data_IF_807005240410
#
_entry.id   IF_807005240410
#
_cell.length_a   1.000
_cell.length_b   1.000
_cell.length_c   1.000
_cell.angle_alpha   90.00
_cell.angle_beta   90.00
_cell.angle_gamma   90.00
#
_symmetry.space_group_name_H-M   'P 1'
#
loop_
_entity.id
_entity.type
_entity.pdbx_description
1 polymer ?
#
# COMPACT_ATOMS: atom_id res chain seq x y z
N UNK A 1 -22.51 -1.27 -20.52
CA UNK A 1 -22.76 0.36 -20.34
C UNK A 1 -23.70 -0.17 -18.97
N UNK A 2 -22.60 0.28 -17.96
CA UNK A 2 -22.41 -0.38 -16.36
C UNK A 2 -23.74 0.81 -15.77
N UNK A 3 -24.46 1.32 -16.25
CA UNK A 3 -25.82 2.07 -15.80
C UNK A 3 -26.89 1.39 -15.07
N UNK A 4 -26.59 0.43 -14.45
CA UNK A 4 -27.29 -0.41 -13.28
C UNK A 4 -28.42 -0.76 -13.98
N UNK A 5 -29.05 -1.19 -13.34
CA UNK A 5 -30.89 -1.74 -13.70
C UNK A 5 -31.95 -0.78 -13.83
N UNK A 6 -33.17 -0.45 -14.61
CA UNK A 6 -33.85 0.23 -14.68
C UNK A 6 -34.63 0.37 -13.16
N UNK A 7 -34.81 1.73 -12.57
CA UNK A 7 -35.90 1.56 -11.23
C UNK A 7 -35.27 1.70 -9.81
N UNK A 8 -33.94 1.26 -10.48
CA UNK A 8 -32.98 1.26 -8.86
C UNK A 8 -33.15 2.73 -7.78
N UNK A 9 -33.32 2.01 -6.26
CA UNK A 9 -33.36 3.49 -5.42
C UNK A 9 -32.06 4.69 -5.81
N UNK A 10 -32.17 5.74 -5.14
CA UNK A 10 -31.28 6.62 -5.14
C UNK A 10 -29.59 6.11 -4.83
N UNK A 11 -30.01 5.06 -3.46
CA UNK A 11 -28.52 4.89 -3.11
C UNK A 11 -27.98 3.87 -3.40
N UNK A 12 -28.69 3.14 -4.46
CA UNK A 12 -28.15 2.03 -5.47
C UNK A 12 -27.86 2.33 -6.26
N UNK A 13 -28.63 4.01 -6.64
CA UNK A 13 -27.98 4.50 -8.33
C UNK A 13 -26.60 4.80 -8.12
N UNK A 14 -26.05 5.27 -6.40
CA UNK A 14 -25.03 6.15 -6.02
C UNK A 14 -24.29 4.76 -6.26
N UNK A 15 -24.33 3.98 -5.65
CA UNK A 15 -23.19 2.63 -5.67
C UNK A 15 -22.36 2.65 -7.35
N UNK A 16 -23.77 2.15 -7.96
CA UNK A 16 -23.74 1.70 -9.53
C UNK A 16 -22.41 2.68 -9.98
N UNK A 17 -22.99 4.42 -9.87
CA UNK A 17 -21.93 5.57 -10.32
C UNK A 17 -20.82 5.16 -10.08
N UNK A 18 -20.42 4.94 -8.45
CA UNK A 18 -19.12 4.52 -7.44
C UNK A 18 -18.10 3.32 -8.22
N UNK A 19 -19.06 2.51 -8.22
CA UNK A 19 -18.59 1.04 -9.07
C UNK A 19 -18.25 1.38 -10.84
N UNK A 20 -18.73 2.31 -11.13
CA UNK A 20 -18.36 2.01 -12.41
C UNK A 20 -17.33 3.51 -12.97
N UNK A 21 -17.06 4.43 -11.64
CA UNK A 21 -16.16 5.42 -12.00
C UNK A 21 -14.74 4.76 -11.45
N UNK A 22 -14.91 3.37 -10.36
CA UNK A 22 -13.89 3.04 -10.43
C UNK A 22 -13.26 1.96 -10.56
N UNK A 23 -14.09 1.20 -11.75
CA UNK A 23 -13.87 0.20 -12.93
C UNK A 23 -12.95 1.63 -13.74
N UNK A 24 -13.32 2.40 -14.90
CA UNK A 24 -13.01 3.38 -15.46
C UNK A 24 -11.35 3.88 -14.91
N UNK A 25 -11.21 4.35 -13.14
CA UNK A 25 -10.00 4.42 -12.72
C UNK A 25 -8.58 2.99 -13.23
N UNK A 26 -9.43 1.98 -12.66
CA UNK A 26 -8.71 0.93 -13.42
C UNK A 26 -8.27 0.53 -14.38
N UNK A 27 -8.73 0.43 -14.88
CA UNK A 27 -9.01 0.75 -16.40
C UNK A 27 -7.12 1.87 -16.84
N UNK A 28 -8.11 2.64 -16.47
CA UNK A 28 -6.64 3.98 -17.04
C UNK A 28 -5.53 3.45 -16.21
N UNK A 29 -5.14 3.14 -15.00
CA UNK A 29 -3.97 2.97 -14.31
C UNK A 29 -3.89 1.85 -14.88
N UNK A 30 -4.08 0.73 -15.65
CA UNK A 30 -3.43 -0.12 -16.32
C UNK A 30 -3.00 0.23 -17.49
N UNK A 31 -3.87 1.02 -18.68
CA UNK A 31 -3.64 1.09 -19.85
C UNK A 31 -2.38 2.40 -19.45
N UNK A 32 -1.86 3.11 -18.68
CA UNK A 32 -0.75 3.78 -18.06
C UNK A 32 0.58 2.58 -17.47
N UNK A 33 0.30 2.12 -17.05
CA UNK A 33 1.15 0.76 -16.58
C UNK A 33 1.79 0.11 -17.94
N UNK A 34 0.53 -0.40 -18.72
CA UNK A 34 1.46 -0.51 -19.79
C UNK A 34 2.09 -0.16 -20.95
N UNK A 35 1.78 1.65 -20.74
CA UNK A 35 1.93 2.25 -21.54
C UNK A 35 3.67 2.85 -21.25
N UNK A 36 3.80 2.37 -20.45
CA UNK A 36 5.20 2.39 -19.47
C UNK A 36 6.00 1.00 -19.76
N UNK A 37 5.55 -0.03 -20.69
CA UNK A 37 6.53 -1.09 -20.84
C UNK A 37 6.48 -1.82 -19.73
N UNK A 38 4.86 -2.23 -18.66
CA UNK A 38 4.71 -2.80 -17.89
C UNK A 38 3.51 -4.21 -18.32
N UNK A 39 3.46 -5.37 -17.33
CA UNK A 39 2.48 -6.12 -18.14
C UNK A 39 1.39 -5.92 -16.93
N UNK A 40 0.20 -6.13 -17.96
CA UNK A 40 -0.88 -5.81 -17.35
C UNK A 40 -2.30 -7.17 -17.22
N UNK A 41 -2.92 -7.05 -16.45
CA UNK A 41 -4.13 -8.35 -16.55
C UNK A 41 -5.51 -7.18 -16.00
N UNK A 42 -6.27 -7.38 -16.55
CA UNK A 42 -8.09 -7.19 -15.96
C UNK A 42 -8.75 -8.35 -16.01
N UNK A 43 -9.22 -8.19 -14.57
CA UNK A 43 -10.23 -9.74 -14.17
C UNK A 43 -10.94 -9.00 -14.36
N UNK A 44 -12.82 -9.81 -15.14
CA UNK A 44 -14.19 -9.80 -14.66
C UNK A 44 -14.28 -11.36 -14.53
N UNK A 45 -15.84 -11.42 -14.37
CA UNK A 45 -16.62 -12.38 -14.63
C UNK A 45 -16.52 -12.64 -16.00
N UNK A 46 -16.76 -14.38 -16.72
CA UNK A 46 -17.41 -14.09 -17.71
C UNK A 46 -18.09 -13.58 -18.37
N UNK A 47 -19.68 -12.88 -17.95
CA UNK A 47 -20.55 -12.43 -18.16
C UNK A 47 -20.88 -11.01 -17.56
N UNK A 48 -19.34 -10.29 -17.42
CA UNK A 48 -19.50 -8.93 -17.03
C UNK A 48 -19.96 -7.42 -18.05
N UNK A 49 -21.10 -7.03 -17.59
CA UNK A 49 -21.06 -5.92 -18.64
C UNK A 49 -19.75 -4.94 -18.77
N UNK A 50 -18.61 -4.81 -17.95
CA UNK A 50 -17.94 -3.82 -18.00
C UNK A 50 -16.79 -4.80 -19.07
N UNK A 51 -16.93 -5.78 -19.41
CA UNK A 51 -16.11 -5.99 -21.13
C UNK A 51 -16.79 -4.68 -22.38
N UNK A 52 -18.10 -4.15 -22.19
CA UNK A 52 -18.89 -3.90 -23.34
C UNK A 52 -18.46 -2.26 -22.91
N UNK A 53 -17.83 -1.56 -22.34
CA UNK A 53 -17.54 -0.52 -21.76
C UNK A 53 -16.86 0.36 -22.89
N UNK A 54 -16.76 1.28 -23.31
CA UNK A 54 -16.01 1.74 -24.64
C UNK A 54 -14.33 1.80 -24.00
N UNK A 55 -14.67 2.64 -22.98
CA UNK A 55 -12.50 2.43 -22.48
C UNK A 55 -12.14 0.92 -22.21
N UNK A 56 -12.71 0.21 -21.86
CA UNK A 56 -12.30 -1.04 -21.33
C UNK A 56 -12.01 -1.56 -22.72
N UNK A 57 -12.96 -1.82 -24.01
CA UNK A 57 -12.84 -2.25 -24.88
C UNK A 57 -11.74 -1.82 -26.15
N UNK A 58 -11.36 -0.32 -25.57
CA UNK A 58 -9.98 0.48 -26.36
C UNK A 58 -9.66 -0.15 -25.72
N UNK A 59 -8.91 -0.13 -24.23
CA UNK A 59 -7.72 -0.85 -23.78
C UNK A 59 -7.39 -2.09 -24.18
N UNK A 60 -8.35 -3.15 -23.90
CA UNK A 60 -8.33 -4.30 -24.60
C UNK A 60 -7.44 -4.64 -25.73
N UNK A 61 -7.75 -3.63 -27.04
CA UNK A 61 -7.00 -3.94 -27.81
C UNK A 61 -5.65 -3.30 -28.45
N UNK A 62 -5.78 -2.37 -27.41
CA UNK A 62 -4.38 -1.71 -27.01
C UNK A 62 -3.62 -2.23 -26.72
N UNK A 63 -3.87 -3.54 -25.73
CA UNK A 63 -2.89 -3.95 -25.16
C UNK A 63 -2.73 -5.17 -25.92
N UNK A 64 -3.34 -5.53 -27.05
CA UNK A 64 -3.45 -6.60 -27.70
C UNK A 64 -4.16 -7.63 -26.78
N UNK A 65 -4.81 -7.90 -25.99
CA UNK A 65 -5.16 -8.40 -24.69
C UNK A 65 -5.40 -10.36 -25.50
N UNK A 66 -5.37 -11.42 -24.37
CA UNK A 66 -5.35 -12.71 -24.41
C UNK A 66 -6.45 -12.55 -23.35
N UNK A 67 -7.47 -13.06 -23.68
CA UNK A 67 -8.68 -13.34 -22.74
C UNK A 67 -8.77 -14.95 -22.43
N UNK A 68 -8.69 -15.31 -21.05
CA UNK A 68 -7.96 -16.22 -20.37
C UNK A 68 -9.11 -16.86 -19.49
N UNK A 69 -9.94 -17.71 -19.57
CA UNK A 69 -11.16 -18.20 -18.56
C UNK A 69 -10.27 -19.33 -17.98
N UNK A 70 -10.49 -19.22 -16.88
CA UNK A 70 -9.76 -19.85 -15.47
C UNK A 70 -10.99 -20.47 -14.55
N UNK A 71 -11.32 -21.80 -14.72
CA UNK A 71 -11.96 -22.85 -14.11
C UNK A 71 -11.31 -22.56 -12.73
N UNK A 72 -12.01 -22.60 -11.66
CA UNK A 72 -11.53 -22.46 -10.17
C UNK A 72 -11.51 -24.04 -9.69
N UNK A 73 -11.97 -25.33 -10.13
CA UNK A 73 -11.49 -26.60 -9.84
C UNK A 73 -10.05 -26.72 -10.71
N UNK A 74 -10.03 -26.05 -11.49
CA UNK A 74 -8.52 -26.30 -12.37
C UNK A 74 -7.21 -26.11 -11.45
N UNK A 75 -7.62 -25.18 -10.55
CA UNK A 75 -6.55 -24.51 -10.31
C UNK A 75 -6.73 -24.68 -8.55
N UNK A 76 -7.33 -25.88 -8.28
CA UNK A 76 -7.85 -27.13 -6.80
C UNK A 76 -8.75 -26.19 -6.26
N UNK A 77 -9.58 -25.26 -6.16
CA UNK A 77 -10.67 -24.58 -5.53
C UNK A 77 -11.84 -25.50 -5.88
N UNK A 78 -12.56 -26.21 -5.08
CA UNK A 78 -14.00 -26.77 -4.93
C UNK A 78 -15.19 -25.81 -5.15
N UNK A 79 -15.17 -24.92 -6.30
CA UNK A 79 -16.33 -24.36 -6.76
C UNK A 79 -16.77 -23.96 -7.97
N UNK A 80 -17.94 -23.80 -8.24
CA UNK A 80 -18.16 -23.55 -9.76
C UNK A 80 -18.20 -22.29 -10.37
N UNK A 81 -16.88 -21.52 -10.62
CA UNK A 81 -16.71 -19.97 -10.53
C UNK A 81 -15.50 -20.42 -11.86
N UNK A 82 -15.38 -19.20 -12.53
CA UNK A 82 -14.64 -19.00 -13.59
C UNK A 82 -14.50 -17.50 -14.07
N UNK A 83 -12.77 -17.16 -14.18
CA UNK A 83 -12.42 -16.18 -13.94
C UNK A 83 -11.77 -15.94 -15.43
N UNK A 84 -11.87 -14.64 -16.10
CA UNK A 84 -11.58 -13.97 -17.32
C UNK A 84 -10.37 -13.00 -16.63
N UNK A 85 -9.09 -13.34 -17.33
CA UNK A 85 -8.48 -12.30 -17.12
C UNK A 85 -7.92 -11.79 -19.04
N UNK A 86 -8.15 -10.47 -18.88
CA UNK A 86 -7.75 -9.65 -19.95
C UNK A 86 -6.08 -9.33 -20.28
N UNK A 87 -5.46 -10.36 -20.58
CA UNK A 87 -3.97 -9.59 -19.98
C UNK A 87 -3.11 -9.21 -21.40
N UNK A 88 -1.79 -8.76 -21.28
CA UNK A 88 -0.97 -8.86 -22.39
C UNK A 88 0.46 -9.94 -22.14
N UNK A 89 0.35 -10.96 -20.85
CA UNK A 89 0.86 -11.42 -20.52
C UNK A 89 0.75 -13.22 -20.80
N UNK A 90 1.30 -13.37 -22.46
CA UNK A 90 1.03 -14.73 -22.56
C UNK A 90 1.25 -15.90 -22.37
N UNK A 91 2.20 -16.16 -21.14
CA UNK A 91 2.34 -16.92 -20.43
C UNK A 91 1.03 -18.10 -19.56
N UNK A 92 0.22 -17.00 -19.43
CA UNK A 92 -0.74 -17.09 -18.35
C UNK A 92 -1.72 -17.84 -19.24
N UNK A 93 -1.48 -17.84 -20.40
CA UNK A 93 -2.79 -18.87 -20.95
C UNK A 93 -2.07 -20.46 -20.87
N UNK A 94 -1.54 -21.06 -19.97
CA UNK A 94 -1.15 -22.37 -19.50
C UNK A 94 -2.00 -22.64 -18.65
N UNK A 95 -2.62 -21.84 -18.30
CA UNK A 95 -3.71 -21.50 -16.89
C UNK A 95 -5.18 -22.41 -17.83
N UNK A 96 -4.89 -21.65 -18.92
CA UNK A 96 -6.71 -21.11 -19.51
C UNK A 96 -7.59 -22.72 -19.80
N UNK A 97 -8.80 -22.74 -18.90
CA UNK A 97 -9.51 -24.17 -18.31
C UNK A 97 -10.91 -23.61 -18.52
N UNK A 98 -11.34 -24.91 -18.12
CA UNK A 98 -13.39 -24.64 -18.19
C UNK A 98 -13.81 -25.69 -17.21
N UNK A 99 -14.65 -25.41 -16.18
CA UNK A 99 -15.30 -26.51 -15.40
C UNK A 99 -15.79 -27.36 -16.51
N UNK A 100 -15.58 -29.11 -16.38
CA UNK A 100 -15.89 -30.20 -17.29
C UNK A 100 -16.85 -30.66 -16.01
N UNK A 101 -17.02 -30.70 -15.30
CA UNK A 101 -17.80 -31.39 -13.95
C UNK A 101 -19.27 -30.93 -14.34
N UNK A 102 -20.16 -32.42 -13.58
CA UNK A 102 -21.45 -32.18 -14.00
C UNK A 102 -21.99 -31.08 -12.84
N UNK A 103 -22.94 -30.47 -13.22
CA UNK A 103 -24.04 -29.44 -12.60
C UNK A 103 -24.10 -29.90 -10.84
N UNK A 104 -23.92 -29.94 -9.57
CA UNK A 104 -23.80 -30.20 -8.25
C UNK A 104 -22.25 -30.43 -8.14
N UNK A 105 -21.51 -30.72 -8.67
CA UNK A 105 -20.35 -31.19 -8.49
C UNK A 105 -19.28 -30.30 -7.56
N UNK A 106 -19.70 -29.20 -7.58
CA UNK A 106 -18.93 -28.14 -6.19
C UNK A 106 -19.93 -27.70 -5.75
N UNK A 107 -19.31 -26.98 -4.23
CA UNK A 107 -20.16 -26.04 -3.26
C UNK A 107 -20.69 -24.95 -3.49
N UNK A 108 -22.42 -24.68 -3.33
CA UNK A 108 -23.22 -23.74 -3.93
C UNK A 108 -22.34 -21.92 -3.29
N UNK A 109 -21.67 -21.41 -3.50
CA UNK A 109 -21.19 -20.34 -2.95
C UNK A 109 -22.01 -18.90 -3.06
N UNK A 110 -23.27 -19.03 -3.84
CA UNK A 110 -24.17 -17.96 -4.02
C UNK A 110 -24.75 -17.65 -2.72
N UNK A 111 -24.23 -15.88 -2.73
CA UNK A 111 -24.53 -15.21 -1.75
C UNK A 111 -26.11 -15.67 -0.76
N UNK A 112 -25.88 -15.60 0.20
CA UNK A 112 -27.84 -15.86 0.89
C UNK A 112 -28.61 -14.15 0.61
N UNK A 113 -29.38 -14.82 -0.15
CA UNK A 113 -30.70 -13.80 0.09
C UNK A 113 -31.47 -13.40 1.08
N UNK A 114 -31.35 -11.94 1.34
CA UNK A 114 -32.46 -11.34 2.11
C UNK A 114 -33.94 -11.39 1.60
N UNK A 115 -34.64 -11.38 3.01
CA UNK A 115 -35.91 -11.51 2.61
C UNK A 115 -36.77 -10.21 2.01
N UNK A 116 -35.94 -8.78 1.55
CA UNK A 116 -36.33 -7.75 1.06
C UNK A 116 -36.22 -7.60 -0.48
N UNK A 117 -36.06 -8.31 -0.93
CA UNK A 117 -35.64 -8.38 -2.58
C UNK A 117 -34.12 -8.85 -3.10
N UNK A 118 -33.77 -8.41 -4.04
CA UNK A 118 -32.22 -8.97 -4.23
C UNK A 118 -31.43 -8.22 -3.45
N UNK A 119 -30.60 -8.66 -2.60
CA UNK A 119 -29.75 -8.11 -1.71
C UNK A 119 -28.62 -7.81 -2.25
N UNK A 120 -27.51 -7.00 -2.18
CA UNK A 120 -26.65 -6.23 -2.94
C UNK A 120 -25.68 -7.87 -3.98
N UNK A 121 -25.25 -6.49 -4.83
CA UNK A 121 -24.43 -7.80 -5.82
C UNK A 121 -23.15 -8.67 -4.96
N UNK A 122 -23.22 -9.93 -5.05
CA UNK A 122 -22.28 -10.18 -4.58
C UNK A 122 -21.12 -9.89 -3.70
N UNK A 123 -20.78 -9.75 -2.35
CA UNK A 123 -19.57 -9.09 -1.84
C UNK A 123 -18.67 -10.30 -2.57
N UNK A 124 -17.70 -9.74 -3.50
CA UNK A 124 -16.41 -10.98 -3.55
C UNK A 124 -15.56 -10.72 -2.15
N UNK A 125 -15.81 -11.05 -1.11
CA UNK A 125 -14.98 -11.51 -0.21
C UNK A 125 -13.41 -11.86 -0.14
N UNK A 126 -12.65 -12.27 -1.79
CA UNK A 126 -11.76 -12.40 -2.27
C UNK A 126 -11.12 -11.39 -3.04
N UNK A 127 -10.25 -10.91 -2.65
CA UNK A 127 -9.28 -9.92 -3.35
C UNK A 127 -8.97 -9.96 -4.85
N UNK A 128 -9.69 -9.39 -5.23
CA UNK A 128 -9.67 -8.58 -6.47
C UNK A 128 -8.96 -6.96 -6.22
N UNK A 129 -8.36 -6.32 -6.74
CA UNK A 129 -8.05 -4.48 -6.29
C UNK A 129 -9.09 -4.41 -6.40
N UNK A 130 -10.76 -4.47 -6.32
CA UNK A 130 -12.03 -3.22 -6.48
C UNK A 130 -12.10 -3.02 -5.04
N UNK A 131 -13.10 -1.82 -5.20
CA UNK A 131 -13.88 -0.51 -4.59
C UNK A 131 -13.83 -1.35 -2.91
N UNK A 132 -14.45 -2.60 -2.54
CA UNK A 132 -14.22 -3.33 -1.34
C UNK A 132 -13.02 -3.22 -0.85
N UNK A 133 -11.50 -3.06 -1.14
CA UNK A 133 -10.26 -3.57 -0.83
C UNK A 133 -10.19 -2.05 0.24
N UNK A 134 -11.37 -2.35 1.20
CA UNK A 134 -11.09 -1.21 2.21
C UNK A 134 -9.60 -2.27 3.14
N UNK A 135 -8.22 -1.90 3.36
CA UNK A 135 -7.96 -1.93 4.64
C UNK A 135 -9.08 -1.47 5.97
N UNK A 136 -9.83 -2.74 6.08
CA UNK A 136 -10.95 -2.51 7.09
C UNK A 136 -10.24 -2.36 8.62
N UNK A 137 -9.21 -1.82 9.59
CA UNK A 137 -8.71 -1.74 10.71
C UNK A 137 -9.98 -2.15 11.71
N UNK A 138 -11.35 -2.20 11.03
CA UNK A 138 -12.57 -2.49 12.03
C UNK A 138 -13.22 -4.40 11.71
N UNK A 139 -12.46 -4.98 11.28
CA UNK A 139 -12.23 -6.40 10.82
C UNK A 139 -11.68 -6.82 11.62
N UNK A 140 -11.87 -7.65 12.50
CA UNK A 140 -10.61 -8.17 13.48
C UNK A 140 -9.41 -9.11 12.88
N UNK A 141 -8.38 -8.72 12.94
CA UNK A 141 -7.28 -9.97 12.29
C UNK A 141 -7.88 -11.03 11.65
N UNK A 142 -7.62 -11.27 10.65
CA UNK A 142 -8.12 -12.46 10.03
C UNK A 142 -7.75 -13.32 11.30
N UNK A 143 -8.43 -14.40 10.83
CA UNK A 143 -8.55 -15.30 12.08
C UNK A 143 -7.31 -16.08 11.96
N UNK A 144 -7.00 -16.67 13.12
CA UNK A 144 -6.30 -17.50 13.63
C UNK A 144 -5.62 -18.43 12.30
N UNK A 145 -6.52 -19.51 11.87
CA UNK A 145 -6.95 -20.27 11.16
C UNK A 145 -6.68 -19.66 9.50
N UNK A 146 -6.98 -18.86 9.12
CA UNK A 146 -7.23 -18.09 7.61
C UNK A 146 -5.70 -17.36 7.48
N UNK A 147 -4.61 -17.18 8.77
CA UNK A 147 -3.39 -16.22 8.64
C UNK A 147 -2.62 -18.13 9.15
N UNK A 148 -3.10 -19.11 9.26
CA UNK A 148 -1.79 -20.30 9.25
C UNK A 148 -2.53 -20.77 8.03
N UNK A 149 -3.54 -20.70 7.07
CA UNK A 149 -3.53 -21.56 6.05
C UNK A 149 -2.70 -20.66 4.68
N UNK A 150 -2.57 -19.08 5.31
CA UNK A 150 -1.58 -18.31 3.93
C UNK A 150 -0.15 -18.67 4.16
N UNK A 151 0.05 -19.19 5.71
CA UNK A 151 1.81 -19.47 5.86
C UNK A 151 1.48 -20.64 5.83
N UNK A 152 0.99 -21.83 5.13
CA UNK A 152 0.82 -22.95 4.85
C UNK A 152 0.83 -22.90 3.39
N UNK A 153 0.43 -21.91 2.56
CA UNK A 153 0.51 -21.66 1.03
C UNK A 153 1.68 -20.98 1.03
N UNK A 154 2.49 -19.99 1.47
CA UNK A 154 3.70 -19.68 1.21
C UNK A 154 4.93 -20.33 1.43
N UNK A 155 5.11 -21.50 2.82
CA UNK A 155 5.87 -22.07 2.84
C UNK A 155 5.73 -23.48 1.66
N UNK A 156 4.48 -23.73 1.34
CA UNK A 156 4.61 -24.69 0.27
C UNK A 156 5.53 -24.25 -0.76
N UNK A 157 4.99 -22.75 -1.60
CA UNK A 157 5.29 -21.89 -2.10
C UNK A 157 7.12 -21.99 -2.55
N UNK A 158 7.68 -21.84 -1.04
CA UNK A 158 9.27 -21.95 -0.50
C UNK A 158 9.83 -23.40 -0.87
N UNK A 159 9.15 -24.08 -0.42
CA UNK A 159 9.83 -25.37 -0.52
C UNK A 159 9.64 -26.18 -1.76
N UNK A 160 8.84 -25.37 -2.78
CA UNK A 160 9.45 -25.37 -4.57
C UNK A 160 10.36 -25.29 -4.48
N UNK A 161 11.44 -24.25 -4.00
CA UNK A 161 11.88 -23.12 -4.71
C UNK A 161 13.27 -23.37 -4.54
N UNK A 162 13.49 -24.37 -4.44
CA UNK A 162 14.77 -25.49 -4.49
C UNK A 162 15.90 -24.85 -3.20
N UNK A 163 15.72 -24.51 -2.10
CA UNK A 163 15.66 -24.09 -0.96
C UNK A 163 14.99 -24.24 0.07
N UNK A 164 15.52 -25.23 0.94
CA UNK A 164 14.50 -25.47 1.90
C UNK A 164 14.82 -24.18 3.31
N UNK A 165 14.25 -23.31 3.29
CA UNK A 165 14.63 -22.58 4.46
C UNK A 165 13.17 -22.39 5.19
N UNK A 166 13.26 -22.28 6.58
CA UNK A 166 12.36 -22.30 7.65
C UNK A 166 12.25 -20.17 7.69
N UNK A 167 10.60 -20.05 7.39
CA UNK A 167 10.30 -18.59 7.47
C UNK A 167 10.02 -18.21 8.79
N UNK A 168 10.56 -17.34 9.31
CA UNK A 168 10.10 -16.67 10.57
C UNK A 168 8.85 -15.72 10.39
N UNK A 169 7.72 -16.01 10.79
CA UNK A 169 6.45 -15.00 11.05
C UNK A 169 6.24 -13.90 11.72
N UNK A 170 7.69 -14.00 12.46
CA UNK A 170 7.87 -13.13 13.76
C UNK A 170 7.56 -11.96 13.58
N UNK A 171 7.03 -10.57 14.17
CA UNK A 171 6.70 -9.36 13.57
C UNK A 171 7.42 -8.35 14.60
N UNK A 172 8.71 -8.16 14.50
CA UNK A 172 9.74 -7.51 15.84
C UNK A 172 8.82 -6.09 16.19
N UNK A 173 9.20 -5.46 17.22
CA UNK A 173 8.52 -4.35 17.93
C UNK A 173 8.61 -3.36 17.14
N UNK A 174 7.56 -2.82 17.11
CA UNK A 174 6.94 -1.16 16.47
C UNK A 174 7.42 -1.20 15.44
N UNK A 175 6.82 -2.37 14.70
CA UNK A 175 6.91 -2.16 13.09
C UNK A 175 5.69 -3.61 12.92
N UNK A 176 4.50 -3.36 11.74
CA UNK A 176 3.64 -4.70 11.61
C UNK A 176 3.59 -5.72 10.50
N UNK A 177 5.02 -5.73 10.42
CA UNK A 177 5.33 -6.65 9.09
C UNK A 177 6.36 -7.72 9.54
N UNK A 178 6.15 -9.02 8.73
CA UNK A 178 6.82 -9.99 9.10
C UNK A 178 8.03 -9.59 7.90
N UNK A 179 9.17 -9.05 8.43
CA UNK A 179 10.04 -8.54 7.23
C UNK A 179 11.11 -9.58 7.15
N UNK A 180 11.25 -10.34 7.45
CA UNK A 180 12.41 -11.98 7.58
C UNK A 180 11.31 -12.92 6.31
N UNK A 181 10.12 -12.98 6.29
CA UNK A 181 9.47 -13.35 5.08
C UNK A 181 9.38 -12.65 4.17
N UNK A 182 9.38 -11.10 4.23
CA UNK A 182 9.39 -10.72 3.01
C UNK A 182 10.82 -10.16 2.52
N UNK A 183 12.08 -10.57 2.99
CA UNK A 183 13.17 -10.59 3.09
C UNK A 183 14.05 -11.83 1.96
N UNK A 184 13.22 -13.16 1.95
CA UNK A 184 13.26 -14.07 1.84
C UNK A 184 12.54 -14.14 0.30
N UNK A 185 11.44 -13.58 -0.01
CA UNK A 185 10.61 -13.31 -1.15
C UNK A 185 11.67 -12.34 -1.95
N UNK A 186 12.11 -11.53 -1.39
CA UNK A 186 13.17 -10.62 -2.00
C UNK A 186 14.44 -11.28 -2.74
N UNK A 187 15.02 -12.04 -2.01
CA UNK A 187 16.04 -13.09 -2.40
C UNK A 187 15.62 -13.51 -3.18
N UNK A 188 14.69 -14.55 -3.57
CA UNK A 188 13.98 -15.57 -4.34
C UNK A 188 13.92 -15.20 -5.48
N UNK A 189 12.84 -14.09 -5.67
CA UNK A 189 13.01 -13.15 -6.52
C UNK A 189 13.93 -12.35 -7.15
N UNK A 190 15.21 -12.70 -7.16
CA UNK A 190 16.72 -11.46 -7.32
C UNK A 190 15.93 -10.24 -7.53
N UNK A 191 15.00 -9.83 -6.25
CA UNK A 191 15.31 -8.29 -5.64
C UNK A 191 16.75 -7.76 -5.48
N UNK A 192 16.95 -6.53 -6.20
CA UNK A 192 18.12 -5.82 -6.77
C UNK A 192 18.28 -4.86 -5.06
N UNK A 193 17.54 -4.51 -4.54
CA UNK A 193 17.22 -3.79 -3.37
C UNK A 193 17.58 -4.94 -2.14
N UNK A 194 18.67 -5.06 -1.92
CA UNK A 194 18.93 -6.51 -0.78
C UNK A 194 18.91 -5.42 0.69
N UNK A 195 18.85 -4.35 0.46
CA UNK A 195 18.56 -3.68 2.18
C UNK A 195 17.26 -3.24 2.71
N UNK A 196 16.11 -3.31 1.92
CA UNK A 196 14.89 -2.68 1.94
C UNK A 196 14.39 -3.28 3.28
N UNK A 197 14.21 -4.80 3.79
CA UNK A 197 14.21 -5.32 4.48
C UNK A 197 14.93 -5.50 5.53
N UNK A 198 16.33 -5.72 5.57
CA UNK A 198 17.44 -5.71 6.85
C UNK A 198 17.71 -4.43 7.34
N UNK A 199 17.30 -3.17 6.80
CA UNK A 199 17.23 -1.72 7.54
C UNK A 199 16.10 -1.80 8.56
N UNK A 200 14.76 -2.21 8.11
CA UNK A 200 14.25 -1.73 9.35
C UNK A 200 14.21 -2.76 10.55
N UNK A 201 14.38 -4.00 10.18
CA UNK A 201 14.54 -4.85 11.08
C UNK A 201 16.06 -4.81 11.93
N UNK A 202 17.07 -3.56 11.92
CA UNK A 202 18.06 -3.35 12.79
C UNK A 202 17.81 -1.67 13.22
N UNK A 203 16.66 -1.03 12.37
CA UNK A 203 16.80 0.34 12.64
C UNK A 203 17.09 0.87 11.17
N UNK A 204 16.24 1.77 10.81
CA UNK A 204 16.46 2.63 9.50
C UNK A 204 17.29 3.32 9.87
N UNK A 205 18.54 3.56 9.39
CA UNK A 205 19.58 5.08 9.56
C UNK A 205 18.85 6.46 8.80
N UNK A 206 18.91 7.34 9.28
CA UNK A 206 18.15 9.25 9.32
C UNK A 206 19.57 9.15 7.99
N UNK A 207 20.45 9.10 8.03
CA UNK A 207 21.47 9.43 6.72
C UNK A 207 22.51 10.62 6.89
N UNK A 208 22.46 10.92 8.40
CA UNK A 208 23.28 11.81 9.10
C UNK A 208 24.83 11.39 8.82
N UNK A 209 25.20 10.16 9.33
CA UNK A 209 26.60 9.78 8.68
C UNK A 209 26.93 8.98 7.13
N UNK A 210 25.90 9.76 6.50
CA UNK A 210 25.59 8.66 4.67
C UNK A 210 25.82 7.66 5.10
N UNK A 211 25.00 6.94 6.32
CA UNK A 211 24.68 5.53 5.87
C UNK A 211 23.67 4.77 5.48
N UNK A 212 22.78 5.45 4.69
CA UNK A 212 21.84 4.82 3.81
C UNK A 212 22.32 4.32 2.77
N UNK A 213 22.00 2.68 3.08
CA UNK A 213 22.97 2.00 2.23
C UNK A 213 21.62 2.29 0.75
N UNK A 214 22.28 2.15 -0.65
CA UNK A 214 21.64 2.18 -1.91
C UNK A 214 20.87 1.27 -1.90
N UNK A 215 19.67 0.84 -2.54
CA UNK A 215 18.75 -0.02 -2.89
C UNK A 215 19.07 -0.42 -4.28
N UNK A 216 19.86 -0.11 -5.46
CA UNK A 216 20.22 -0.33 -6.39
C UNK A 216 19.09 -0.15 -7.33
N UNK A 217 17.81 0.34 -7.29
CA UNK A 217 16.67 0.68 -7.57
C UNK A 217 16.40 1.88 -8.01
N UNK A 218 16.33 2.94 -6.77
CA UNK A 218 16.04 4.09 -7.34
C UNK A 218 17.61 5.01 -8.03
N UNK A 219 17.64 6.18 -8.19
CA UNK A 219 18.34 6.71 -8.94
C UNK A 219 19.27 8.07 -7.99
N UNK A 220 20.56 8.01 -8.30
CA UNK A 220 21.40 9.03 -7.21
C UNK A 220 21.01 10.35 -7.81
N UNK A 221 21.02 11.00 -6.38
CA UNK A 221 20.31 12.50 -6.90
C UNK A 221 21.46 13.11 -7.77
N UNK A 222 20.84 14.29 -8.75
CA UNK A 222 21.66 14.91 -9.28
C UNK A 222 22.85 15.49 -8.59
N UNK A 223 24.24 16.54 -8.90
CA UNK A 223 25.49 16.40 -8.11
C UNK A 223 24.86 17.79 -7.12
N UNK A 224 24.69 17.59 -5.75
CA UNK A 224 24.75 18.39 -4.53
C UNK A 224 25.47 17.71 -3.12
N UNK A 225 26.64 18.73 -3.28
CA UNK A 225 27.29 18.90 -1.67
C UNK A 225 25.87 18.63 -0.62
N UNK A 226 26.39 17.93 0.12
CA UNK A 226 25.61 17.76 1.65
C UNK A 226 26.54 19.05 2.54
N UNK A 227 25.37 19.73 2.95
CA UNK A 227 25.98 20.72 3.41
C UNK A 227 25.89 20.37 5.36
N UNK A 228 27.34 20.50 5.35
CA UNK A 228 27.31 20.02 6.85
C UNK A 228 27.42 21.10 7.62
N UNK A 229 26.01 20.89 8.55
CA UNK A 229 26.08 21.87 9.56
C UNK A 229 26.12 21.15 10.86
N UNK A 230 26.54 21.84 11.80
CA UNK A 230 27.03 21.16 13.26
C UNK A 230 25.48 21.13 13.56
N UNK A 231 25.46 19.74 14.39
CA UNK A 231 24.06 19.30 15.38
C UNK A 231 23.90 20.34 16.25
N UNK A 232 22.62 20.98 15.75
CA UNK A 232 22.46 22.27 17.16
C UNK A 232 21.70 22.03 18.35
N UNK A 233 22.07 22.11 19.44
CA UNK A 233 21.04 22.09 20.85
C UNK A 233 21.11 22.83 21.25
N UNK A 234 19.57 23.39 21.24
CA UNK A 234 18.68 24.37 21.56
C UNK A 234 18.22 24.34 23.07
N UNK A 235 18.69 25.44 23.66
CA UNK A 235 18.03 25.52 25.25
C UNK A 235 16.63 26.52 25.27
N UNK A 236 15.80 26.96 24.50
CA UNK A 236 14.85 27.30 24.43
C UNK A 236 13.64 27.27 23.31
N UNK A 237 12.30 27.21 23.61
CA UNK A 237 11.31 26.87 22.72
C UNK A 237 11.43 27.54 21.99
N UNK A 238 10.67 27.79 20.55
CA UNK A 238 10.19 29.22 19.97
C UNK A 238 9.07 30.15 20.64
N UNK A 239 8.94 31.04 20.37
CA UNK A 239 7.87 32.08 21.32
C UNK A 239 6.23 31.37 21.22
N UNK A 240 5.81 31.09 20.28
CA UNK A 240 4.91 30.43 20.04
C UNK A 240 4.37 29.29 21.26
N UNK A 241 5.02 28.71 21.33
CA UNK A 241 5.20 27.23 22.72
C UNK A 241 6.05 28.37 23.77
N UNK A 242 6.44 28.98 24.00
CA UNK A 242 6.86 30.01 25.33
C UNK A 242 5.74 30.38 25.78
N UNK A 243 5.27 31.22 24.93
CA UNK A 243 3.42 31.67 25.43
C UNK A 243 2.65 30.95 25.86
N UNK A 244 2.83 29.83 25.80
CA UNK A 244 1.45 28.81 25.94
C UNK A 244 2.26 27.51 26.53
N UNK A 245 2.99 27.36 27.53
CA UNK A 245 3.47 26.18 28.39
C UNK A 245 2.39 24.79 28.49
N UNK A 246 1.12 25.55 28.90
CA UNK A 246 0.28 24.81 29.08
C UNK A 246 -0.38 23.58 27.94
N UNK A 247 -1.13 24.32 26.96
CA UNK A 247 -0.86 23.83 25.65
C UNK A 247 0.14 23.05 25.41
N UNK A 248 1.70 23.29 25.09
CA UNK A 248 2.45 22.85 24.67
C UNK A 248 2.55 21.28 26.10
N UNK A 249 2.47 21.48 27.05
CA UNK A 249 2.66 20.30 27.45
C UNK A 249 1.56 18.78 27.63
N UNK A 250 0.09 19.73 27.21
CA UNK A 250 -0.85 18.75 26.97
C UNK A 250 -0.31 18.06 25.30
N UNK A 251 0.14 18.82 24.80
CA UNK A 251 0.19 17.89 23.50
C UNK A 251 2.05 17.19 23.51
N UNK A 252 2.76 17.61 24.18
CA UNK A 252 3.90 16.33 24.75
C UNK A 252 3.29 15.34 25.53
N UNK A 253 2.24 15.88 26.08
CA UNK A 253 1.82 14.26 26.67
C UNK A 253 0.98 13.47 26.12
N UNK A 254 0.20 13.68 25.03
CA UNK A 254 -0.45 13.02 24.20
C UNK A 254 0.31 12.35 22.97
N UNK A 255 1.65 12.98 22.66
CA UNK A 255 2.31 11.94 21.97
C UNK A 255 3.14 10.68 22.78
N UNK A 256 3.46 11.37 24.10
CA UNK A 256 4.00 9.94 25.15
C UNK A 256 2.91 9.14 25.26
N UNK A 257 1.92 9.29 25.81
CA UNK A 257 0.78 8.52 26.04
C UNK A 257 0.53 7.53 24.47
N UNK A 258 0.70 8.02 23.86
CA UNK A 258 0.68 7.22 22.69
C UNK A 258 2.26 6.52 22.41
N UNK A 259 2.86 6.74 22.84
CA UNK A 259 4.29 5.98 22.61
C UNK A 259 5.39 6.29 21.73
N UNK A 260 5.29 7.71 21.32
CA UNK A 260 5.59 8.49 20.29
C UNK A 260 6.41 9.51 20.56
N UNK A 261 6.58 9.43 21.76
CA UNK A 261 8.05 10.29 22.50
C UNK A 261 8.34 9.41 23.63
N UNK A 262 9.74 9.21 24.20
CA UNK A 262 9.87 8.84 25.41
C UNK A 262 10.94 10.07 26.17
N UNK A 263 10.92 9.86 27.37
CA UNK A 263 11.09 10.77 28.32
C UNK A 263 13.05 10.48 28.61
N UNK A 264 13.61 11.91 28.64
CA UNK A 264 15.09 11.17 29.38
C UNK A 264 15.25 12.04 30.39
N UNK A 265 16.00 11.12 31.31
CA UNK A 265 16.67 12.11 32.77
C UNK A 265 17.15 12.93 32.76
N UNK A 266 17.87 13.44 31.84
CA UNK A 266 18.76 14.51 31.90
C UNK A 266 19.76 14.96 30.41
N UNK A 267 20.28 16.38 30.09
CA UNK A 267 20.71 16.69 28.70
C UNK A 267 22.58 15.79 28.55
N UNK A 268 22.57 15.40 29.74
CA UNK A 268 23.81 15.39 30.07
C UNK A 268 23.91 13.34 29.99
N UNK A 269 22.49 12.92 30.54
CA UNK A 269 22.18 11.53 29.99
C UNK A 269 21.99 11.43 28.71
N UNK A 270 21.51 12.44 27.96
CA UNK A 270 21.77 12.37 26.16
C UNK A 270 22.67 12.55 25.72
N UNK A 271 23.36 13.27 26.39
CA UNK A 271 24.69 13.48 26.18
C UNK A 271 26.10 12.42 26.36
N UNK A 272 25.64 11.43 27.05
CA UNK A 272 26.15 10.15 27.48
C UNK A 272 25.80 9.35 26.12
N UNK A 273 24.39 8.97 26.11
CA UNK A 273 23.61 8.02 25.39
C UNK A 273 24.24 8.18 23.37
N UNK A 274 24.33 9.62 23.34
CA UNK A 274 23.95 9.51 21.90
C UNK A 274 24.98 10.74 21.48
N UNK A 275 25.63 11.29 22.45
CA UNK A 275 27.41 11.99 22.21
C UNK A 275 27.06 12.87 21.18
N UNK A 276 27.76 12.92 20.29
CA UNK A 276 27.97 14.11 18.79
C UNK A 276 27.27 13.91 18.27
N UNK A 277 26.22 12.55 17.91
CA UNK A 277 24.65 12.94 17.41
C UNK A 277 23.54 13.27 17.83
N UNK A 278 23.50 13.70 19.39
CA UNK A 278 22.91 14.62 19.98
C UNK A 278 22.52 15.75 19.46
N UNK A 279 20.53 15.60 18.74
CA UNK A 279 19.95 17.49 18.36
C UNK A 279 19.13 17.39 19.25
N UNK A 280 19.03 19.01 19.94
CA UNK A 280 18.16 19.76 20.27
C UNK A 280 17.41 20.71 19.88
N UNK A 281 16.18 20.13 18.73
CA UNK A 281 15.35 21.06 17.97
C UNK A 281 14.45 21.96 18.95
N UNK A 282 13.76 22.84 18.64
CA UNK A 282 12.98 23.80 19.39
C UNK A 282 11.83 23.81 18.75
N UNK A 283 10.86 23.81 19.86
CA UNK A 283 9.25 22.84 19.56
C UNK A 283 8.69 24.56 19.18
N UNK A 284 7.64 24.27 18.84
CA UNK A 284 6.63 25.33 18.38
C UNK A 284 5.20 24.77 18.22
N UNK A 285 4.08 25.49 18.52
CA UNK A 285 2.88 25.02 18.77
C UNK A 285 2.24 26.12 17.20
N UNK A 286 1.68 25.54 16.77
CA UNK A 286 1.04 26.17 15.54
C UNK A 286 -0.84 25.78 15.84
N UNK A 287 -1.00 27.14 15.71
CA UNK A 287 -2.36 27.77 15.79
C UNK A 287 -3.38 27.93 14.30
N UNK A 288 -4.06 26.58 13.94
CA UNK A 288 -4.77 27.48 12.99
C UNK A 288 -6.27 27.62 13.19
N UNK A 289 -6.64 28.51 12.94
CA UNK A 289 -8.24 28.62 12.42
C UNK A 289 -8.96 27.78 12.53
N UNK A 290 -10.23 27.35 13.36
CA UNK A 290 -10.93 26.01 12.93
C UNK A 290 -10.03 24.40 13.41
N UNK A 291 -9.14 24.51 13.65
CA UNK A 291 -8.18 23.46 13.80
C UNK A 291 -7.64 23.73 15.10
N UNK A 292 -7.46 21.54 15.48
CA UNK A 292 -6.82 21.68 16.99
C UNK A 292 -5.33 22.52 17.06
N UNK A 293 -4.98 22.82 17.94
CA UNK A 293 -3.07 22.84 17.91
C UNK A 293 -2.76 22.03 17.67
N UNK A 294 -1.14 22.36 17.09
CA UNK A 294 -0.46 21.16 16.80
C UNK A 294 1.21 21.91 17.53
N UNK A 295 1.57 20.68 17.63
CA UNK A 295 3.40 20.69 18.49
C UNK A 295 4.11 20.23 16.86
N UNK A 296 4.93 21.02 16.61
CA UNK A 296 6.08 20.84 15.71
C UNK A 296 7.33 21.46 16.12
N UNK A 297 8.43 20.27 15.16
CA UNK A 297 9.57 20.39 16.26
C UNK A 297 10.68 20.96 14.66
N UNK A 298 11.42 22.18 15.26
CA UNK A 298 12.26 22.73 14.36
C UNK A 298 12.95 21.50 13.80
N UNK A 299 13.16 21.70 12.24
CA UNK A 299 13.69 20.35 11.59
C UNK A 299 15.37 21.00 11.13
N UNK A 300 15.73 21.50 11.64
CA UNK A 300 17.26 22.58 11.12
C UNK A 300 18.41 21.42 10.68
N UNK A 301 18.30 20.34 11.19
CA UNK A 301 19.01 19.08 11.34
C UNK A 301 18.81 18.26 10.49
N UNK A 302 17.97 18.70 9.54
CA UNK A 302 17.47 17.64 7.67
C UNK A 302 18.66 18.05 6.63
N UNK A 303 19.52 19.57 6.82
CA UNK A 303 20.37 19.59 6.09
C UNK A 303 21.50 18.52 5.67
N UNK A 304 21.90 18.23 7.15
CA UNK A 304 23.10 17.36 7.76
C UNK A 304 22.92 15.78 7.32
N UNK A 305 21.93 15.85 7.29
CA UNK A 305 21.25 14.04 6.62
C UNK A 305 21.53 13.64 4.76
N UNK A 306 22.00 12.78 4.78
CA UNK A 306 22.31 12.86 2.96
C UNK A 306 21.64 11.39 2.51
N UNK A 307 20.37 11.29 1.68
CA UNK A 307 19.33 10.42 1.02
C UNK A 307 20.54 10.21 -0.20
N UNK A 308 20.93 8.85 -0.48
CA UNK A 308 21.91 8.98 -1.48
C UNK A 308 21.24 8.30 -2.54
N UNK A 309 19.75 8.40 -2.90
CA UNK A 309 18.66 8.11 -3.89
C UNK A 309 17.77 8.95 -3.75
N UNK A 310 17.09 8.51 -5.16
CA UNK A 310 15.91 9.92 -5.32
C UNK A 310 15.33 9.09 -6.26
N UNK A 311 13.77 9.02 -5.50
CA UNK A 311 12.79 8.45 -6.55
C UNK A 311 12.34 9.41 -7.36
N UNK A 312 12.07 9.69 -8.75
CA UNK A 312 11.06 10.67 -9.30
C UNK A 312 9.90 10.33 -9.72
N UNK A 313 9.14 10.32 -9.02
CA UNK A 313 7.56 10.34 -9.65
C UNK A 313 7.62 11.20 -10.86
N UNK A 314 6.96 10.45 -11.69
CA UNK A 314 6.46 11.35 -13.25
C UNK A 314 5.46 12.88 -12.52
N UNK A 315 6.73 13.61 -13.05
CA UNK A 315 5.57 14.98 -12.76
C UNK A 315 4.63 14.96 -13.51
N UNK A 316 3.45 16.38 -12.64
CA UNK A 316 2.06 16.46 -13.62
C UNK A 316 2.27 16.85 -15.37
N UNK A 317 3.78 17.51 -15.38
CA UNK A 317 4.29 17.70 -16.73
C UNK A 317 4.12 16.46 -17.08
N UNK A 318 5.06 15.39 -17.18
CA UNK A 318 5.66 14.26 -17.76
C UNK A 318 4.32 13.47 -18.20
N UNK A 319 2.87 13.82 -17.14
CA UNK A 319 1.47 13.27 -17.20
C UNK A 319 0.36 13.68 -18.12
N UNK A 320 1.07 14.94 -19.04
CA UNK A 320 0.02 15.40 -20.15
C UNK A 320 0.23 14.53 -21.20
N UNK A 321 -0.80 13.52 -21.03
CA UNK A 321 -1.22 12.93 -22.51
C UNK A 321 -2.65 12.73 -22.31
N UNK A 322 -3.57 13.80 -22.80
CA UNK A 322 -4.94 14.22 -23.07
C UNK A 322 -5.64 14.88 -22.14
N UNK A 323 -7.21 15.03 -22.50
CA UNK A 323 -8.29 15.61 -21.77
C UNK A 323 -8.34 14.45 -20.64
N UNK A 324 -7.72 14.64 -19.43
CA UNK A 324 -7.74 13.76 -18.26
C UNK A 324 -8.71 14.79 -17.34
N UNK A 325 -9.80 13.93 -16.61
CA UNK A 325 -10.27 14.42 -15.32
C UNK A 325 -9.27 14.28 -14.33
N UNK A 326 -8.88 14.65 -13.45
CA UNK A 326 -8.23 14.12 -12.28
C UNK A 326 -9.12 14.19 -11.00
N UNK A 327 -8.58 13.21 -10.10
CA UNK A 327 -9.04 12.71 -9.10
C UNK A 327 -8.00 12.71 -7.97
N UNK A 328 -7.99 13.54 -7.05
CA UNK A 328 -6.92 13.32 -5.92
C UNK A 328 -7.34 12.84 -4.47
N UNK A 329 -6.58 11.84 -3.81
CA UNK A 329 -6.74 11.72 -2.77
C UNK A 329 -5.62 12.37 -1.66
N UNK A 330 -6.12 12.89 -0.64
CA UNK A 330 -5.33 13.14 0.76
C UNK A 330 -5.46 11.77 1.72
N UNK A 331 -4.34 11.82 1.89
CA UNK A 331 -4.15 10.13 3.23
C UNK A 331 -3.84 10.75 3.82
N UNK A 332 -4.84 11.27 5.55
CA UNK A 332 -4.48 11.80 6.10
C UNK A 332 -3.50 11.15 7.15
N UNK A 333 -2.28 11.71 7.99
CA UNK A 333 -1.62 11.44 8.97
C UNK A 333 -0.34 9.84 8.37
N UNK A 334 -0.49 9.59 6.99
CA UNK A 334 0.36 8.84 6.18
C UNK A 334 1.97 8.70 7.13
N UNK A 335 2.56 9.50 7.48
CA UNK A 335 3.98 9.60 8.47
C UNK A 335 3.74 8.92 9.62
N UNK A 336 2.45 8.71 10.52
CA UNK A 336 1.84 8.11 12.17
C UNK A 336 1.98 6.48 11.91
N UNK A 337 2.44 5.85 11.57
CA UNK A 337 2.28 4.45 10.84
C UNK A 337 3.23 3.95 12.16
#
# INVERSE_FOLDING_TARGET
ALDGLPGLCPGNALKVQESHLLFIRCVQLLFVTFSSGGQVSLEQTTNSMAWLEPLASHFLREIQADLINIAACSVGLDMHKSWIFATCFRPLQALASVCEHPHGSHEDIRGSRDADGPSEPPVSVQDGAGIFSVPDWSIPPRRASEITSLRGIFEHWLSAQAKPTQVSWHIAEGQPYCLEALQLVSAICSGRDTTLFPCPLSGVPAGFDADIPLSNVLVPPGTGHPFAQEVAICHSNWSSAEADPVTLHQLVEEELSKGWLFEVDSLASAQERFGSKLAIGKMSIVNAPGKKPRLVVDSTTNPSCVIPETFSLPTLMTMHAGKLAGFALDVKSAHKT
#
